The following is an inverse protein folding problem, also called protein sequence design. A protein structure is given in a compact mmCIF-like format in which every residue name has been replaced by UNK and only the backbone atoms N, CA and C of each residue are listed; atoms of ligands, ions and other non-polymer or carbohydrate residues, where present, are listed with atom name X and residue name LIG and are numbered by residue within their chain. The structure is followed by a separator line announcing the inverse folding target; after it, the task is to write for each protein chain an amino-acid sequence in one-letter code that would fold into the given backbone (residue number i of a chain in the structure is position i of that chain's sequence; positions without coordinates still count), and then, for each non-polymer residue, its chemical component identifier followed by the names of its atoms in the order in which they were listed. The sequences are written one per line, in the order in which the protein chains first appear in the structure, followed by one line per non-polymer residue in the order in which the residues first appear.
data_IF_063681075616
#
_entry.id   IF_063681075616
#
_cell.length_a   1.000
_cell.length_b   1.000
_cell.length_c   1.000
_cell.angle_alpha   90.00
_cell.angle_beta   90.00
_cell.angle_gamma   90.00
#
_symmetry.space_group_name_H-M   'P 1'
#
loop_
_entity.id
_entity.type
_entity.pdbx_description
1 polymer ?
#
# COMPACT_ATOMS: atom_id res chain seq x y z
N UNK A 1 8.08 17.96 3.83
CA UNK A 1 7.57 19.26 4.34
C UNK A 1 6.04 19.40 3.28
N UNK A 2 5.14 19.28 3.50
CA UNK A 2 3.96 20.04 3.19
C UNK A 2 2.89 21.02 3.56
N UNK A 3 2.54 22.31 3.47
CA UNK A 3 1.90 23.00 3.85
C UNK A 3 -0.04 22.70 3.74
N UNK A 4 -0.28 21.80 4.38
CA UNK A 4 -1.15 21.04 4.27
C UNK A 4 -1.85 21.27 6.00
N UNK A 5 -3.41 20.91 6.17
CA UNK A 5 -4.10 20.92 7.26
C UNK A 5 -3.65 19.97 7.67
N UNK A 6 -3.74 19.85 9.55
CA UNK A 6 -3.66 18.76 10.56
C UNK A 6 -4.56 17.89 11.07
N UNK A 7 -4.64 16.91 11.19
CA UNK A 7 -5.57 15.24 11.20
C UNK A 7 -4.65 14.47 12.21
N UNK A 8 -5.34 12.90 12.19
CA UNK A 8 -5.20 12.10 12.74
C UNK A 8 -3.99 11.31 12.44
N UNK A 9 -4.12 11.66 10.87
CA UNK A 9 -3.32 10.89 10.04
C UNK A 9 -2.02 12.34 8.96
N UNK A 10 -2.44 13.38 9.56
CA UNK A 10 -1.10 14.06 8.32
C UNK A 10 -0.92 15.57 9.44
N UNK A 11 0.60 15.19 8.89
CA UNK A 11 1.43 16.28 9.64
C UNK A 11 2.84 17.04 9.18
N UNK A 12 2.51 18.84 9.16
CA UNK A 12 3.25 19.54 8.00
C UNK A 12 4.39 19.17 7.60
N UNK A 13 5.36 17.98 8.26
CA UNK A 13 6.75 17.63 8.39
C UNK A 13 6.55 15.81 8.85
N UNK A 14 6.84 14.66 7.71
CA UNK A 14 7.13 13.65 7.98
C UNK A 14 8.17 13.48 7.54
N UNK A 15 8.77 11.95 7.77
CA UNK A 15 9.18 11.26 7.38
C UNK A 15 9.19 10.17 6.15
N UNK A 16 9.75 9.96 5.16
CA UNK A 16 9.44 9.25 4.03
C UNK A 16 10.49 8.47 2.91
N UNK A 17 10.44 7.77 2.54
CA UNK A 17 11.98 6.90 2.10
C UNK A 17 11.21 6.75 0.12
N UNK A 18 12.13 7.28 -0.28
CA UNK A 18 12.69 7.42 -1.68
C UNK A 18 13.51 6.47 -2.23
N UNK A 19 13.02 5.92 -2.92
CA UNK A 19 13.75 4.73 -4.18
C UNK A 19 13.79 4.49 -5.24
N UNK A 20 14.50 4.65 -6.26
CA UNK A 20 14.97 4.22 -7.12
C UNK A 20 15.91 2.87 -7.98
N UNK A 21 15.16 2.96 -9.12
CA UNK A 21 15.94 1.52 -9.42
C UNK A 21 15.89 1.21 -10.54
N UNK A 22 17.29 1.14 -11.41
CA UNK A 22 17.94 1.60 -12.71
C UNK A 22 17.36 -0.08 -13.15
N UNK A 23 16.87 -0.04 -14.76
CA UNK A 23 16.21 -1.35 -15.46
C UNK A 23 15.11 -1.83 -14.74
N UNK A 24 14.56 -1.07 -13.51
CA UNK A 24 13.18 -1.74 -13.04
C UNK A 24 12.38 -0.77 -13.68
N UNK A 25 10.87 -1.56 -13.43
CA UNK A 25 9.41 -0.72 -13.72
C UNK A 25 8.26 -1.14 -12.42
N UNK A 26 7.56 -0.38 -12.31
CA UNK A 26 6.57 -0.29 -11.23
C UNK A 26 6.22 -1.84 -10.81
N UNK A 27 6.55 -2.94 -11.62
CA UNK A 27 5.99 -4.30 -11.06
C UNK A 27 7.25 -4.59 -9.81
N UNK A 28 7.98 -4.34 -10.45
CA UNK A 28 9.81 -4.46 -9.53
C UNK A 28 9.55 -3.56 -8.24
N UNK A 29 8.97 -2.04 -8.07
CA UNK A 29 8.47 -1.85 -7.11
C UNK A 29 7.72 -2.28 -6.66
N UNK A 30 6.59 -2.55 -6.77
CA UNK A 30 6.10 -3.26 -5.72
C UNK A 30 6.45 -4.57 -5.11
N UNK A 31 7.50 -5.07 -5.70
CA UNK A 31 7.68 -6.27 -5.40
C UNK A 31 8.63 -5.87 -4.14
N UNK A 32 9.65 -4.81 -4.87
CA UNK A 32 10.44 -4.23 -3.23
C UNK A 32 9.61 -3.68 -2.29
N UNK A 33 8.50 -2.99 -2.62
CA UNK A 33 7.51 -2.32 -0.90
C UNK A 33 7.06 -3.18 -0.13
N UNK A 34 6.66 -4.52 -1.02
CA UNK A 34 6.11 -5.81 -0.17
C UNK A 34 7.19 -5.88 0.46
N UNK A 35 8.37 -6.08 -0.02
CA UNK A 35 9.39 -6.92 0.51
C UNK A 35 10.17 -6.34 1.85
N UNK A 36 9.91 -5.02 1.48
CA UNK A 36 10.42 -4.25 2.75
C UNK A 36 9.80 -4.43 4.09
N UNK A 37 8.42 -4.12 3.52
CA UNK A 37 7.34 -3.95 4.92
C UNK A 37 7.32 -5.65 5.52
N UNK A 38 7.08 -6.67 4.78
CA UNK A 38 7.52 -7.95 5.12
C UNK A 38 8.70 -7.89 6.01
N UNK A 39 10.05 -7.82 5.33
CA UNK A 39 11.15 -7.64 6.25
C UNK A 39 11.24 -7.11 7.41
N UNK A 40 10.91 -5.97 7.70
CA UNK A 40 10.57 -4.91 8.69
C UNK A 40 9.66 -5.98 10.23
N UNK A 41 8.47 -6.25 9.64
CA UNK A 41 7.62 -6.62 10.15
C UNK A 41 8.13 -7.89 10.77
N UNK A 42 8.47 -9.01 10.08
CA UNK A 42 9.05 -9.87 10.68
C UNK A 42 10.75 -9.74 11.50
N UNK A 43 11.24 -9.27 11.16
CA UNK A 43 12.41 -8.52 11.82
C UNK A 43 12.35 -7.74 13.52
N UNK A 44 11.56 -7.22 13.45
CA UNK A 44 10.42 -6.48 14.51
C UNK A 44 9.78 -7.08 15.41
N UNK A 45 8.78 -8.15 15.04
CA UNK A 45 7.80 -8.91 15.74
C UNK A 45 7.29 -10.52 14.93
N UNK A 46 8.12 -10.68 13.99
CA UNK A 46 8.50 -12.20 13.84
C UNK A 46 7.36 -12.29 12.49
N UNK A 47 6.72 -14.06 12.24
CA UNK A 47 5.91 -13.90 11.41
C UNK A 47 4.47 -14.20 11.69
N UNK A 48 4.08 -13.64 12.64
CA UNK A 48 2.63 -13.79 13.20
C UNK A 48 1.99 -12.30 12.72
N UNK A 49 0.64 -12.98 12.60
CA UNK A 49 -0.54 -11.72 12.43
C UNK A 49 -0.04 -10.06 12.63
N UNK A 50 -0.64 -9.13 12.37
CA UNK A 50 -0.68 -8.01 13.16
C UNK A 50 -1.86 -7.59 13.41
N UNK A 51 -2.07 -7.40 14.69
CA UNK A 51 -3.42 -6.94 15.17
C UNK A 51 -3.62 -5.83 15.20
N UNK A 52 -4.24 -4.66 13.86
CA UNK A 52 -4.28 -3.26 14.36
C UNK A 52 -6.09 -3.28 14.30
N UNK A 53 -6.04 -2.12 15.47
CA UNK A 53 -7.99 -1.60 15.64
C UNK A 53 -8.43 -2.68 15.43
N UNK A 54 -8.56 -4.14 16.29
CA UNK A 54 -8.87 -5.00 15.82
C UNK A 54 -8.97 -6.01 15.05
N UNK A 55 -8.40 -5.66 13.75
CA UNK A 55 -8.09 -6.31 12.83
C UNK A 55 -7.54 -6.85 12.39
N UNK A 56 -7.61 -8.21 12.31
CA UNK A 56 -5.82 -9.03 11.95
C UNK A 56 -5.49 -9.11 10.24
N UNK A 57 -4.24 -8.43 10.52
CA UNK A 57 -3.56 -8.40 9.28
C UNK A 57 -1.99 -9.05 8.69
N UNK A 58 -2.33 -10.02 7.58
CA UNK A 58 -1.11 -11.02 7.90
C UNK A 58 -0.21 -9.81 6.44
N UNK A 59 0.87 -9.50 7.15
CA UNK A 59 2.10 -8.97 6.49
C UNK A 59 2.52 -9.80 5.75
N UNK A 60 2.81 -11.43 6.12
CA UNK A 60 3.64 -11.81 5.47
C UNK A 60 2.65 -12.82 4.17
N UNK A 61 1.83 -12.85 4.37
CA UNK A 61 1.21 -13.37 2.17
C UNK A 61 1.43 -12.05 1.33
N UNK A 62 1.42 -12.99 -0.02
CA UNK A 62 1.46 -11.75 -1.14
C UNK A 62 0.25 -10.69 -0.94
N UNK A 63 1.08 -9.25 -1.19
CA UNK A 63 -0.73 -8.10 -1.24
C UNK A 63 -1.21 -7.92 -2.24
N UNK A 64 -2.87 -7.88 -2.25
CA UNK A 64 -3.42 -7.78 -3.35
C UNK A 64 -3.08 -7.02 -4.56
N UNK A 65 -2.81 -6.86 -5.64
CA UNK A 65 -2.75 -6.40 -6.72
C UNK A 65 -3.98 -6.23 -7.77
N UNK A 66 -4.58 -5.06 -7.41
CA UNK A 66 -5.85 -4.09 -8.11
C UNK A 66 -5.60 -3.50 -9.20
N UNK A 67 -6.64 -3.12 -10.50
CA UNK A 67 -6.65 -1.98 -11.36
C UNK A 67 -7.43 -1.08 -10.08
N UNK A 68 -7.30 0.02 -10.60
CA UNK A 68 -8.44 1.07 -9.76
C UNK A 68 -9.64 0.89 -10.48
N UNK A 69 -9.82 0.89 -11.72
CA UNK A 69 -11.13 0.39 -12.30
C UNK A 69 -11.85 -0.74 -11.74
N UNK A 70 -11.19 -1.73 -11.35
CA UNK A 70 -11.54 -3.05 -10.51
C UNK A 70 -11.99 -3.02 -9.45
N UNK A 71 -11.16 -2.72 -8.36
CA UNK A 71 -11.50 -1.84 -7.39
C UNK A 71 -12.95 -1.19 -7.26
N UNK A 72 -12.79 -0.35 -7.82
CA UNK A 72 -14.11 0.46 -8.23
C UNK A 72 -14.94 0.08 -7.97
N UNK A 73 -15.32 -0.87 -9.51
CA UNK A 73 -16.25 -2.13 -10.01
C UNK A 73 -16.90 -2.71 -9.18
N UNK A 74 -15.83 -3.65 -8.18
CA UNK A 74 -16.16 -4.19 -7.08
C UNK A 74 -16.57 -3.86 -5.37
N UNK A 75 -15.95 -2.08 -5.25
CA UNK A 75 -16.83 -1.86 -4.52
C UNK A 75 -18.34 -1.56 -4.59
N UNK A 76 -18.12 -0.58 -5.70
CA UNK A 76 -19.62 0.25 -6.22
C UNK A 76 -20.80 -0.10 -6.98
N UNK A 77 -20.02 -1.42 -7.98
CA UNK A 77 -21.30 -1.49 -9.34
C UNK A 77 -20.63 -0.71 -10.55
N UNK A 78 -19.82 0.56 -10.55
CA UNK A 78 -19.91 0.89 -11.54
C UNK A 78 -18.56 0.58 -12.49
N UNK A 79 -18.63 0.74 -13.49
CA UNK A 79 -17.90 0.03 -14.39
C UNK A 79 -17.23 1.11 -15.90
N UNK A 80 -16.11 1.89 -15.17
CA UNK A 80 -15.23 2.75 -16.00
C UNK A 80 -14.65 1.72 -16.87
N UNK A 81 -14.28 0.41 -17.39
CA UNK A 81 -13.93 0.13 -18.33
C UNK A 81 -14.80 0.13 -19.65
N UNK A 82 -15.47 0.31 -19.26
CA UNK A 82 -16.60 0.61 -20.25
C UNK A 82 -16.82 2.33 -20.86
N UNK A 83 -16.95 2.69 -22.26
CA UNK A 83 -17.20 4.06 -22.29
C UNK A 83 -18.14 4.82 -21.74
N UNK A 84 -18.01 5.71 -21.06
CA UNK A 84 -19.31 6.67 -20.45
C UNK A 84 -19.73 7.79 -21.43
N UNK A 85 -20.68 6.91 -21.79
CA UNK A 85 -22.26 7.96 -22.76
C UNK A 85 -22.30 9.47 -21.67
#
# INVERSE_FOLDING_TARGET
FRNEGMDATHNPEFTSIEVYQAYADFQDIMDLTEGIIQHVAKAVKGDAPVIYQGTEIKLNEPFKRVHMVDAIKEITGVDFWKDMT
#
